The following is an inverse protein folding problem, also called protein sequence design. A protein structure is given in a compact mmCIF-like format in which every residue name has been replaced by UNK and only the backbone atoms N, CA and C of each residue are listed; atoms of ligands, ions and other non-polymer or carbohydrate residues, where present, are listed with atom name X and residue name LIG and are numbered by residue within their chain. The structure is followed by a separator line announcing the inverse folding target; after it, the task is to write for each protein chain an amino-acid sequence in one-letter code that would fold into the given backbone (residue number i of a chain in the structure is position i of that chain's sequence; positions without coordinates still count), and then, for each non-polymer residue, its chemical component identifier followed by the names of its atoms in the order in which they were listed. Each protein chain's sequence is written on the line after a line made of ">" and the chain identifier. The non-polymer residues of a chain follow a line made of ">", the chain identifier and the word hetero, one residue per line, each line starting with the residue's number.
data_IF_061392033738
#
_entry.id   IF_061392033738
#
_cell.length_a   1.000
_cell.length_b   1.000
_cell.length_c   1.000
_cell.angle_alpha   90.00
_cell.angle_beta   90.00
_cell.angle_gamma   90.00
#
_symmetry.space_group_name_H-M   'P 1'
#
loop_
_entity.id
_entity.type
_entity.pdbx_description
1 polymer ?
#
# COMPACT_ATOMS: atom_id res chain seq x y z
N UNK A 1 3.25 7.68 25.00
CA UNK A 1 2.89 6.07 24.31
C UNK A 1 3.57 6.50 22.80
N UNK A 2 4.28 5.02 22.23
CA UNK A 2 4.41 5.70 20.63
C UNK A 2 3.28 5.33 19.71
N UNK A 3 3.34 5.98 18.30
CA UNK A 3 2.42 6.00 17.55
C UNK A 3 2.01 4.45 17.08
N UNK A 4 2.64 3.58 17.02
CA UNK A 4 2.08 2.21 17.37
C UNK A 4 1.10 1.29 18.13
N UNK A 5 1.02 2.27 18.97
CA UNK A 5 -0.42 1.95 20.14
C UNK A 5 -1.33 2.24 19.65
N UNK A 6 -1.03 3.57 18.89
CA UNK A 6 -2.41 4.53 18.45
C UNK A 6 -3.07 3.95 17.64
N UNK A 7 -4.25 4.48 16.91
CA UNK A 7 -4.91 4.41 16.04
C UNK A 7 -4.09 4.25 14.47
N UNK A 8 -4.14 2.90 13.55
CA UNK A 8 -3.65 2.68 12.54
C UNK A 8 -4.68 2.07 11.48
N UNK A 9 -4.56 2.51 10.67
CA UNK A 9 -5.65 2.46 9.45
C UNK A 9 -4.72 1.42 8.42
N UNK A 10 -4.98 0.22 8.61
CA UNK A 10 -4.70 -0.61 7.31
C UNK A 10 -5.33 -0.81 6.26
N UNK A 11 -4.49 -0.43 5.24
CA UNK A 11 -4.79 -0.85 3.79
C UNK A 11 -4.48 -1.42 2.81
N UNK A 12 -4.99 -2.58 1.45
CA UNK A 12 -4.50 -2.85 0.75
C UNK A 12 -5.53 -3.37 -0.41
N UNK A 13 -4.96 -3.69 -1.25
CA UNK A 13 -5.72 -3.99 -2.81
C UNK A 13 -5.66 -4.93 -3.34
N UNK A 14 -6.90 -5.84 -3.94
CA UNK A 14 -6.29 -6.91 -4.90
C UNK A 14 -6.64 -6.47 -6.13
N UNK A 15 -6.02 -6.91 -7.28
CA UNK A 15 -5.81 -6.28 -8.50
C UNK A 15 -6.09 -7.44 -9.51
N UNK A 16 -6.63 -6.72 -10.66
CA UNK A 16 -6.04 -7.64 -11.94
C UNK A 16 -4.79 -7.81 -12.59
N UNK A 17 -3.85 -7.12 -12.30
CA UNK A 17 -1.85 -6.97 -12.49
C UNK A 17 -1.37 -6.31 -11.39
N UNK A 18 0.07 -6.29 -11.75
CA UNK A 18 1.18 -5.65 -11.22
C UNK A 18 1.58 -4.40 -11.56
N UNK A 19 1.06 -3.63 -12.44
CA UNK A 19 1.30 -2.37 -13.11
C UNK A 19 -0.03 -1.67 -12.60
N UNK A 20 0.66 -0.74 -11.29
CA UNK A 20 -0.80 -0.03 -10.93
C UNK A 20 -0.99 1.42 -12.00
N UNK A 21 -0.74 1.30 -13.16
CA UNK A 21 -1.14 2.59 -14.42
C UNK A 21 -2.26 1.66 -14.98
N UNK A 22 -1.69 0.28 -15.53
CA UNK A 22 -2.59 -0.23 -16.31
C UNK A 22 -4.12 -1.15 -15.48
N UNK A 23 -3.50 -1.86 -14.22
CA UNK A 23 -4.46 -2.60 -13.16
C UNK A 23 -5.58 -2.04 -12.83
N UNK A 24 -6.73 -3.28 -12.02
CA UNK A 24 -7.75 -2.38 -11.70
C UNK A 24 -8.24 -2.88 -10.67
N UNK A 25 -8.63 -1.97 -9.58
CA UNK A 25 -9.37 -2.87 -8.31
C UNK A 25 -10.41 -3.71 -8.49
N UNK A 26 -9.49 -4.85 -7.80
CA UNK A 26 -10.68 -6.34 -7.83
C UNK A 26 -11.53 -6.20 -6.23
N UNK A 27 -10.58 -5.94 -5.16
CA UNK A 27 -10.82 -5.96 -3.90
C UNK A 27 -10.51 -5.11 -3.09
N UNK A 28 -11.03 -4.48 -1.99
CA UNK A 28 -10.00 -3.63 -1.13
C UNK A 28 -10.81 -3.44 0.14
N UNK A 29 -9.50 -3.52 1.14
CA UNK A 29 -9.29 -3.50 2.55
C UNK A 29 -9.30 -2.02 3.04
N UNK A 30 -10.17 -1.76 4.48
CA UNK A 30 -9.48 -0.78 5.31
C UNK A 30 -9.63 -1.42 6.92
N UNK A 31 -8.53 -1.39 7.70
CA UNK A 31 -8.90 -2.15 8.71
C UNK A 31 -8.21 -1.43 9.82
N UNK A 32 -9.18 -1.23 10.81
CA UNK A 32 -8.75 -0.10 11.96
C UNK A 32 -8.24 -0.80 13.21
N UNK A 33 -6.88 -0.54 13.82
CA UNK A 33 -6.12 -1.04 14.39
C UNK A 33 -5.65 -0.20 15.74
N UNK A 34 -5.61 -0.57 16.73
CA UNK A 34 -5.29 0.10 17.94
C UNK A 34 -4.64 -0.65 18.95
N UNK A 35 -3.28 -0.79 19.22
CA UNK A 35 -2.27 -1.76 20.02
C UNK A 35 -2.75 -2.90 19.63
N UNK A 36 -2.66 -3.43 18.06
CA UNK A 36 -2.60 -5.09 17.67
C UNK A 36 -4.37 -5.43 18.24
N UNK A 37 -5.40 -4.44 18.38
CA UNK A 37 -6.41 -4.91 18.36
C UNK A 37 -7.67 -4.44 17.63
N UNK A 38 -7.99 -5.18 16.64
CA UNK A 38 -9.00 -4.49 15.49
C UNK A 38 -10.41 -3.68 16.18
N UNK A 39 -10.29 -2.69 15.64
CA UNK A 39 -11.32 -2.32 16.06
C UNK A 39 -12.72 -1.77 15.21
N UNK A 40 -12.06 -1.95 13.61
CA UNK A 40 -13.59 -1.98 12.75
C UNK A 40 -13.00 -2.22 11.52
N UNK A 41 -13.83 -2.73 10.67
CA UNK A 41 -13.16 -3.29 9.32
C UNK A 41 -14.12 -2.49 7.80
N UNK A 42 -13.70 -2.43 6.95
CA UNK A 42 -14.37 -2.36 5.24
C UNK A 42 -14.16 -2.49 4.32
N UNK A 43 -15.23 -3.31 3.41
CA UNK A 43 -14.60 -4.33 2.74
C UNK A 43 -14.83 -3.61 1.23
N UNK A 44 -14.32 -4.10 0.25
CA UNK A 44 -15.18 -3.84 -0.94
C UNK A 44 -15.20 -4.81 -1.69
N UNK A 45 -15.83 -5.04 -2.84
CA UNK A 45 -15.58 -6.08 -4.08
C UNK A 45 -15.91 -5.21 -5.12
N UNK A 46 -15.12 -5.14 -6.49
CA UNK A 46 -15.42 -4.01 -7.44
C UNK A 46 -15.92 -4.91 -8.68
N UNK A 47 -16.69 -4.93 -9.72
CA UNK A 47 -16.56 -5.43 -11.21
C UNK A 47 -15.89 -4.20 -12.03
N UNK A 48 -14.55 -4.90 -11.90
CA UNK A 48 -13.41 -4.06 -12.68
C UNK A 48 -13.90 -3.65 -13.86
N UNK A 49 -14.82 -4.05 -14.21
CA UNK A 49 -15.38 -3.68 -16.36
C UNK A 49 -14.36 -4.21 -17.17
N UNK A 50 -13.14 -5.19 -16.76
CA UNK A 50 -12.27 -5.44 -17.40
C UNK A 50 -11.79 -7.16 -17.23
N UNK A 51 -11.93 -7.77 -18.25
CA UNK A 51 -11.30 -9.32 -17.32
C UNK A 51 -10.47 -9.30 -16.42
N UNK A 52 -10.88 -10.17 -15.38
CA UNK A 52 -9.27 -10.39 -14.54
C UNK A 52 -8.54 -11.83 -14.79
N UNK A 53 -7.22 -11.48 -15.21
CA UNK A 53 -6.91 -12.53 -15.75
C UNK A 53 -6.50 -13.82 -14.91
N UNK A 54 -6.04 -14.72 -15.33
CA UNK A 54 -6.17 -16.19 -14.56
C UNK A 54 -5.31 -16.25 -13.72
N UNK A 55 -4.08 -15.99 -14.09
CA UNK A 55 -3.02 -15.40 -12.80
C UNK A 55 -3.43 -14.92 -11.62
N UNK A 56 -4.02 -13.35 -12.14
CA UNK A 56 -4.46 -12.88 -10.77
C UNK A 56 -5.91 -13.55 -10.11
N UNK A 57 -6.64 -14.52 -10.49
CA UNK A 57 -7.78 -15.24 -9.95
C UNK A 57 -6.68 -16.25 -9.17
N UNK A 58 -5.82 -16.56 -9.67
CA UNK A 58 -4.88 -17.95 -9.04
C UNK A 58 -4.37 -17.71 -7.88
N UNK A 59 -4.39 -15.98 -7.61
CA UNK A 59 -3.46 -15.03 -6.46
C UNK A 59 -4.71 -14.56 -5.56
N UNK A 60 -5.85 -13.87 -5.52
CA UNK A 60 -6.32 -13.45 -4.82
C UNK A 60 -7.93 -13.99 -4.79
N UNK A 61 -8.15 -15.33 -5.36
CA UNK A 61 -9.75 -15.97 -6.10
C UNK A 61 -10.76 -15.40 -5.46
N UNK A 62 -11.06 -14.67 -6.58
CA UNK A 62 -12.04 -13.67 -7.26
C UNK A 62 -12.04 -14.26 -8.71
N UNK A 63 -13.08 -14.50 -8.85
CA UNK A 63 -13.67 -15.35 -10.10
C UNK A 63 -14.29 -13.98 -11.02
N UNK A 64 -13.94 -13.78 -12.39
CA UNK A 64 -14.64 -13.20 -13.15
C UNK A 64 -16.33 -13.06 -12.90
N UNK A 65 -16.71 -14.04 -12.66
CA UNK A 65 -17.86 -14.37 -12.52
C UNK A 65 -18.99 -13.37 -10.96
N UNK A 66 -18.04 -13.63 -9.98
CA UNK A 66 -18.30 -13.48 -8.65
C UNK A 66 -17.78 -11.82 -8.74
N UNK A 67 -16.74 -11.26 -9.69
CA UNK A 67 -16.83 -10.26 -9.71
C UNK A 67 -18.05 -9.63 -10.41
N UNK A 68 -18.39 -9.59 -11.48
CA UNK A 68 -19.34 -9.41 -11.99
C UNK A 68 -21.20 -9.46 -11.22
N UNK A 69 -21.16 -10.25 -10.78
CA UNK A 69 -21.92 -10.70 -9.85
C UNK A 69 -22.68 -9.89 -8.60
N UNK A 70 -21.56 -9.83 -7.72
CA UNK A 70 -21.49 -9.65 -6.57
C UNK A 70 -20.59 -7.82 -6.56
N UNK A 71 -19.89 -7.74 -7.53
CA UNK A 71 -19.09 -6.70 -7.17
C UNK A 71 -19.44 -5.26 -7.52
N UNK A 72 -19.09 -4.08 -6.47
CA UNK A 72 -20.14 -2.89 -7.07
C UNK A 72 -19.44 -2.35 -8.44
N UNK A 73 -20.05 -1.16 -8.83
CA UNK A 73 -19.18 -0.60 -9.64
C UNK A 73 -17.71 0.22 -9.20
N UNK A 74 -16.87 -0.03 -10.31
CA UNK A 74 -15.11 -0.05 -10.27
C UNK A 74 -15.33 1.39 -9.92
N UNK A 75 -15.95 2.47 -10.36
CA UNK A 75 -15.76 4.05 -9.84
C UNK A 75 -16.45 4.49 -8.20
N UNK A 76 -17.26 3.18 -8.01
CA UNK A 76 -18.09 3.44 -6.28
C UNK A 76 -16.94 3.31 -5.43
N UNK A 77 -16.12 2.31 -5.91
CA UNK A 77 -15.72 1.16 -5.42
C UNK A 77 -13.95 1.80 -5.04
N UNK A 78 -13.90 2.74 -6.01
CA UNK A 78 -12.52 3.77 -6.14
C UNK A 78 -12.56 4.91 -5.18
N UNK A 79 -14.05 5.72 -5.48
CA UNK A 79 -14.68 6.89 -4.43
C UNK A 79 -14.56 6.51 -3.33
N UNK A 80 -15.34 5.46 -2.88
CA UNK A 80 -15.61 5.05 -1.36
C UNK A 80 -14.16 4.73 -0.67
N UNK A 81 -13.33 3.69 -1.31
CA UNK A 81 -11.56 3.85 -0.83
C UNK A 81 -11.22 4.64 -0.15
N UNK A 82 -11.21 5.74 -1.57
CA UNK A 82 -10.36 7.10 -1.21
C UNK A 82 -11.04 8.25 -0.45
N UNK A 83 -12.23 7.97 -0.78
CA UNK A 83 -13.17 8.93 0.84
C UNK A 83 -12.66 8.57 2.27
N UNK A 84 -13.01 7.21 2.14
CA UNK A 84 -12.61 7.19 3.77
C UNK A 84 -10.48 7.09 4.24
N UNK A 85 -9.97 6.96 2.88
CA UNK A 85 -8.38 6.81 3.17
C UNK A 85 -8.32 8.58 3.91
N UNK A 86 -9.13 9.46 2.94
CA UNK A 86 -8.80 11.36 2.89
C UNK A 86 -9.49 11.65 4.20
N UNK A 87 -10.90 10.64 4.77
CA UNK A 87 -11.30 11.54 6.07
C UNK A 87 -10.19 10.78 7.31
N UNK A 88 -9.10 9.64 7.41
CA UNK A 88 -8.03 9.60 8.50
C UNK A 88 -6.90 10.64 8.30
N UNK A 89 -6.67 10.25 6.79
CA UNK A 89 -5.64 11.37 6.66
C UNK A 89 -5.93 13.08 7.25
N UNK A 90 -6.83 13.59 7.06
CA UNK A 90 -7.58 14.31 7.77
C UNK A 90 -7.47 14.81 9.13
N UNK A 91 -7.54 13.91 9.84
CA UNK A 91 -7.59 13.70 11.26
C UNK A 91 -5.85 13.34 11.78
N UNK A 92 -4.91 13.26 10.88
CA UNK A 92 -3.47 12.69 10.97
C UNK A 92 -3.87 11.39 11.72
N UNK A 93 -4.03 10.29 10.91
CA UNK A 93 -4.30 9.19 11.26
C UNK A 93 -3.62 8.37 10.38
N UNK A 94 -2.39 7.99 11.04
CA UNK A 94 -1.46 7.28 9.48
C UNK A 94 -2.31 5.89 8.91
N UNK A 95 -1.93 5.79 7.82
CA UNK A 95 -2.47 4.68 7.25
C UNK A 95 -1.25 4.12 6.70
N UNK A 96 -1.58 2.42 6.67
CA UNK A 96 -0.14 1.31 6.67
C UNK A 96 -0.76 0.82 5.56
N UNK A 97 0.02 0.83 4.56
CA UNK A 97 -0.28 -0.52 3.46
C UNK A 97 1.14 -0.95 3.23
N UNK A 98 1.66 -2.19 3.26
CA UNK A 98 2.55 -2.96 2.76
C UNK A 98 2.91 -2.92 1.28
N UNK A 99 3.99 -1.99 0.22
CA UNK A 99 4.51 -1.58 -0.57
C UNK A 99 3.45 -0.90 -1.02
N UNK A 100 3.09 0.78 -0.15
CA UNK A 100 2.31 1.33 -0.04
C UNK A 100 2.08 2.19 -1.61
N UNK A 101 3.46 1.76 -1.99
CA UNK A 101 3.20 2.86 -3.85
C UNK A 101 2.63 2.44 -4.52
N UNK A 102 2.29 0.92 -4.80
CA UNK A 102 1.48 0.51 -5.59
C UNK A 102 0.20 0.89 -5.63
N UNK A 103 -0.98 0.35 -4.10
CA UNK A 103 -1.67 0.44 -3.92
C UNK A 103 -1.98 1.81 -3.98
N UNK A 104 -1.87 3.19 -3.50
CA UNK A 104 -1.73 4.30 -3.38
C UNK A 104 -1.88 4.88 -5.40
N UNK A 105 -0.84 4.62 -5.73
CA UNK A 105 -1.00 4.44 -7.14
C UNK A 105 -1.94 3.98 -7.79
N UNK A 106 -2.55 2.98 -7.75
CA UNK A 106 -3.35 1.98 -8.71
C UNK A 106 -4.98 2.60 -8.17
N UNK A 107 -4.84 3.13 -6.90
CA UNK A 107 -6.05 3.71 -6.07
C UNK A 107 -6.52 5.25 -7.47
N UNK A 108 -4.67 6.01 -7.16
CA UNK A 108 -5.14 7.58 -7.77
C UNK A 108 -4.79 7.32 -9.60
N UNK A 109 -4.66 6.10 -10.17
CA UNK A 109 -4.88 6.18 -11.54
C UNK A 109 -6.37 5.33 -11.48
N UNK A 110 -7.31 4.78 -10.75
CA UNK A 110 -8.75 4.49 -10.84
C UNK A 110 -9.45 5.66 -10.75
N UNK A 111 -8.98 6.61 -9.57
CA UNK A 111 -9.52 8.18 -9.39
C UNK A 111 -9.56 8.95 -11.34
N UNK A 112 -8.56 8.79 -11.25
CA UNK A 112 -8.05 9.47 -12.56
C UNK A 112 -9.38 9.28 -13.79
N UNK A 113 -9.29 7.72 -14.19
CA UNK A 113 -9.67 6.96 -15.08
C UNK A 113 -10.88 7.03 -15.27
N UNK A 114 -11.96 7.21 -14.03
CA UNK A 114 -13.14 7.57 -13.58
C UNK A 114 -13.19 9.20 -13.84
N UNK A 115 -12.16 10.25 -13.69
CA UNK A 115 -12.66 11.08 -13.75
C UNK A 115 -13.21 11.81 -11.99
N UNK A 116 -12.67 11.22 -11.61
CA UNK A 116 -13.15 11.24 -9.78
C UNK A 116 -12.01 12.32 -9.34
N UNK A 117 -12.76 13.12 -7.92
CA UNK A 117 -11.60 13.76 -7.39
C UNK A 117 -10.41 13.44 -6.61
N UNK A 118 -9.31 13.54 -7.29
CA UNK A 118 -7.78 13.60 -6.92
C UNK A 118 -7.70 13.50 -5.13
N UNK A 119 -6.99 12.10 -4.68
CA UNK A 119 -6.28 12.28 -3.51
C UNK A 119 -6.06 13.48 -2.85
N UNK A 120 -4.92 14.38 -3.79
CA UNK A 120 -5.15 15.62 -3.18
C UNK A 120 -6.06 16.68 -3.40
N UNK A 121 -6.82 16.64 -4.30
CA UNK A 121 -8.23 17.66 -4.25
C UNK A 121 -9.19 16.97 -2.78
N UNK A 122 -9.01 15.69 -2.21
CA UNK A 122 -9.87 15.40 -1.27
C UNK A 122 -8.90 15.75 -0.28
N UNK A 123 -8.05 16.55 -0.01
CA UNK A 123 -6.79 16.84 0.94
C UNK A 123 -6.61 18.30 1.30
N UNK A 124 -7.30 18.95 0.54
CA UNK A 124 -7.28 20.26 0.27
C UNK A 124 -6.27 20.93 -0.63
N UNK A 125 -5.37 20.15 -1.50
CA UNK A 125 -4.07 20.34 -2.05
C UNK A 125 -2.61 19.81 -1.44
N UNK A 126 -3.36 18.91 0.01
CA UNK A 126 -1.79 18.29 0.12
C UNK A 126 -1.88 16.62 -0.17
N UNK A 127 -0.78 16.83 -0.10
CA UNK A 127 -0.21 15.27 -0.33
C UNK A 127 -0.71 13.65 0.62
N UNK A 128 -1.35 12.97 0.27
CA UNK A 128 -1.48 11.82 1.30
C UNK A 128 -0.53 11.30 2.42
N UNK A 129 -0.45 11.52 3.73
CA UNK A 129 -0.11 11.46 4.87
C UNK A 129 -0.68 12.06 5.70
N UNK A 130 0.06 10.91 7.02
CA UNK A 130 1.45 9.93 7.02
C UNK A 130 0.62 8.56 6.20
N UNK A 131 1.52 8.56 5.49
CA UNK A 131 1.41 6.52 5.24
C UNK A 131 2.70 6.04 5.84
N UNK A 132 2.52 4.83 6.42
CA UNK A 132 3.16 4.20 7.09
C UNK A 132 3.82 2.53 5.72
N UNK A 133 5.00 2.39 5.53
CA UNK A 133 5.28 1.41 4.32
C UNK A 133 6.16 -0.01 5.62
N UNK A 134 5.61 -0.94 5.98
CA UNK A 134 6.81 -1.40 6.46
C UNK A 134 7.39 -2.57 5.65
N UNK A 135 7.76 -2.61 4.50
CA UNK A 135 8.13 -2.76 3.34
C UNK A 135 9.57 -2.11 3.21
N UNK A 136 9.05 -0.72 3.44
CA UNK A 136 9.84 0.40 2.86
C UNK A 136 11.01 0.57 4.31
N UNK A 137 10.31 0.29 5.37
CA UNK A 137 11.06 0.09 6.34
C UNK A 137 12.04 -0.56 6.62
N UNK A 138 11.28 -1.89 7.06
CA UNK A 138 12.48 -2.87 6.74
C UNK A 138 13.12 -3.08 5.99
N UNK A 139 13.23 -2.23 4.79
CA UNK A 139 14.42 -2.65 3.81
C UNK A 139 15.23 -1.19 4.55
N UNK A 140 14.96 -0.32 5.45
CA UNK A 140 15.92 0.81 5.70
C UNK A 140 16.56 0.41 7.08
N UNK A 141 16.07 -0.60 7.87
CA UNK A 141 16.40 -1.05 8.88
C UNK A 141 17.51 -2.57 8.98
N UNK A 142 17.16 -3.14 8.10
CA UNK A 142 17.64 -4.58 7.98
C UNK A 142 18.21 -4.59 6.55
N UNK A 143 18.91 -3.78 5.80
CA UNK A 143 19.18 -3.52 4.39
C UNK A 143 20.20 -4.41 3.68
N UNK A 144 20.69 -5.53 4.75
CA UNK A 144 21.42 -6.31 3.90
C UNK A 144 20.68 -7.83 4.38
N UNK A 145 19.43 -8.19 4.91
CA UNK A 145 18.84 -9.54 5.07
C UNK A 145 18.60 -10.24 3.89
N UNK A 146 19.20 -11.45 4.01
CA UNK A 146 18.87 -12.02 2.99
C UNK A 146 17.51 -12.73 3.06
N UNK A 147 17.45 -13.30 1.77
CA UNK A 147 15.53 -13.41 1.37
C UNK A 147 15.03 -12.68 0.96
N UNK A 148 13.38 -13.56 0.71
CA UNK A 148 12.51 -12.12 0.14
C UNK A 148 12.24 -11.61 0.93
N UNK A 149 11.05 -10.45 0.21
CA UNK A 149 11.16 -9.25 1.27
C UNK A 149 9.04 -9.23 0.64
N UNK A 150 8.52 -10.48 0.39
CA UNK A 150 7.04 -10.36 0.96
C UNK A 150 6.27 -10.12 1.93
N UNK A 151 5.08 -9.78 2.03
CA UNK A 151 4.61 -9.64 2.94
C UNK A 151 4.29 -10.85 4.30
N UNK A 152 4.69 -11.64 3.41
CA UNK A 152 4.67 -13.22 4.12
C UNK A 152 5.74 -13.78 4.93
N UNK A 153 7.18 -13.31 4.25
CA UNK A 153 8.38 -13.44 4.47
C UNK A 153 8.87 -12.38 5.42
N UNK A 154 8.31 -11.12 5.25
CA UNK A 154 8.71 -10.31 6.75
C UNK A 154 7.87 -10.37 7.81
N UNK A 155 6.42 -11.08 7.20
CA UNK A 155 5.30 -11.16 8.72
C UNK A 155 6.14 -11.89 10.07
N UNK A 156 6.89 -13.14 8.98
CA UNK A 156 7.57 -14.42 9.42
C UNK A 156 8.85 -14.00 10.12
N UNK A 157 9.68 -13.08 9.74
CA UNK A 157 10.71 -12.70 10.08
C UNK A 157 10.27 -11.72 11.51
N UNK A 158 9.29 -10.90 12.11
CA UNK A 158 8.92 -10.41 12.53
C UNK A 158 7.76 -11.22 13.44
N UNK A 159 7.58 -12.54 13.18
CA UNK A 159 6.78 -13.32 14.28
C UNK A 159 5.20 -12.83 14.06
N UNK A 160 4.73 -11.92 13.34
CA UNK A 160 3.28 -11.71 12.79
C UNK A 160 2.50 -13.19 11.97
N UNK A 161 1.33 -13.04 12.46
CA UNK A 161 0.66 -13.99 11.92
C UNK A 161 -0.02 -13.42 10.95
N UNK A 162 0.02 -14.36 9.55
CA UNK A 162 -0.46 -13.47 8.55
C UNK A 162 -1.81 -15.16 8.10
N UNK A 163 -3.13 -15.25 8.17
CA UNK A 163 -3.97 -16.06 8.44
C UNK A 163 -4.60 -16.43 6.59
N UNK A 164 -4.77 -15.19 6.03
CA UNK A 164 -4.75 -15.74 4.47
C UNK A 164 -4.28 -15.12 3.55
N UNK A 165 -2.56 -14.91 3.35
CA UNK A 165 -2.13 -14.68 2.25
C UNK A 165 -3.09 -14.31 0.77
N UNK A 166 -3.39 -12.54 0.22
CA UNK A 166 -3.62 -12.58 -0.64
C UNK A 166 -5.35 -12.39 -0.59
N UNK A 167 -5.75 -12.09 0.44
CA UNK A 167 -6.97 -11.63 1.18
C UNK A 167 -6.82 -10.50 1.43
N UNK A 168 -7.27 -9.00 1.13
CA UNK A 168 -7.11 -8.13 1.11
C UNK A 168 -6.84 -7.60 2.62
N UNK A 169 -7.87 -7.75 3.28
CA UNK A 169 -8.33 -7.87 4.71
C UNK A 169 -7.44 -8.38 5.41
N UNK A 170 -6.95 -9.70 4.72
CA UNK A 170 -5.69 -10.33 5.80
C UNK A 170 -4.14 -9.58 5.99
N UNK A 171 -4.23 -8.85 4.58
CA UNK A 171 -2.80 -8.45 4.42
C UNK A 171 -2.76 -7.06 5.00
N UNK A 172 -4.41 -6.08 4.79
CA UNK A 172 -4.12 -4.93 5.33
C UNK A 172 -3.83 -5.02 6.85
N UNK A 173 -4.31 -6.29 7.40
CA UNK A 173 -4.32 -5.95 8.85
C UNK A 173 -3.21 -6.81 9.29
N UNK A 174 -2.32 -7.67 8.61
CA UNK A 174 -1.08 -7.91 8.80
C UNK A 174 0.22 -7.15 8.52
N UNK A 175 -0.09 -5.92 7.42
CA UNK A 175 0.82 -4.82 7.06
C UNK A 175 0.56 -3.80 8.68
N UNK A 176 -0.77 -3.76 9.18
CA UNK A 176 -0.50 -2.84 10.53
C UNK A 176 -0.12 -3.52 11.14
N UNK A 177 0.07 -4.96 11.36
CA UNK A 177 0.75 -5.53 12.69
C UNK A 177 1.74 -5.66 12.52
N UNK A 178 2.45 -5.73 11.15
CA UNK A 178 3.85 -5.53 11.22
C UNK A 178 4.31 -4.33 11.15
N UNK A 179 3.71 -2.79 10.94
CA UNK A 179 4.71 -2.13 11.36
C UNK A 179 4.84 -1.51 12.65
N UNK A 180 3.95 -2.43 13.64
CA UNK A 180 4.02 -2.53 14.88
C UNK A 180 5.01 -3.38 15.46
N UNK A 181 4.96 -4.27 14.81
CA UNK A 181 6.15 -5.22 15.35
C UNK A 181 7.61 -4.47 14.85
N UNK A 182 7.55 -4.31 13.90
CA UNK A 182 8.77 -3.14 13.39
C UNK A 182 9.12 -2.27 14.42
N UNK A 183 8.10 -1.80 14.79
CA UNK A 183 8.68 -0.63 15.76
C UNK A 183 8.62 -0.96 17.59
N UNK A 184 8.14 -1.99 17.44
CA UNK A 184 8.86 -2.50 18.98
C UNK A 184 9.87 -3.10 18.88
N UNK A 185 10.66 -4.15 17.68
CA UNK A 185 11.77 -4.08 17.17
C UNK A 185 13.26 -3.35 17.01
N UNK A 186 12.51 -2.22 16.70
CA UNK A 186 13.30 -0.99 16.41
C UNK A 186 12.93 0.70 16.75
N UNK A 187 13.37 0.37 18.28
CA UNK A 187 13.36 1.52 19.00
C UNK A 187 13.43 2.75 18.52
N UNK A 188 14.45 3.08 17.41
CA UNK A 188 14.68 4.46 16.93
C UNK A 188 13.45 4.84 15.57
N UNK A 189 13.08 3.58 15.29
CA UNK A 189 11.50 4.14 14.49
C UNK A 189 10.52 4.51 15.06
N UNK A 190 10.24 3.50 16.09
CA UNK A 190 9.27 4.27 17.23
C UNK A 190 8.96 5.44 17.91
N UNK A 191 10.32 6.15 18.10
CA UNK A 191 10.42 7.08 18.81
C UNK A 191 10.41 8.21 17.79
N UNK A 192 10.05 7.70 16.31
CA UNK A 192 9.77 8.91 15.48
C UNK A 192 7.97 9.21 15.48
N UNK A 193 7.81 10.35 15.23
CA UNK A 193 6.43 10.63 15.33
C UNK A 193 5.97 10.16 13.35
N UNK A 194 4.26 9.91 13.64
CA UNK A 194 4.13 8.88 12.13
C UNK A 194 4.16 10.59 10.96
N UNK A 195 4.17 11.64 10.91
CA UNK A 195 4.85 12.83 10.12
C UNK A 195 6.35 12.21 9.97
N UNK A 196 7.05 11.96 10.68
CA UNK A 196 8.46 12.17 10.85
C UNK A 196 8.95 10.80 9.82
N UNK A 197 7.99 9.76 10.14
CA UNK A 197 8.67 8.47 9.76
C UNK A 197 7.82 8.53 8.31
N UNK A 198 7.26 8.95 7.87
CA UNK A 198 6.83 9.02 6.47
C UNK A 198 7.84 10.08 5.95
N UNK A 199 8.18 11.25 6.28
CA UNK A 199 9.17 11.78 5.55
C UNK A 199 10.40 10.87 5.29
N UNK A 200 10.75 10.67 6.54
CA UNK A 200 12.32 9.35 6.46
C UNK A 200 12.10 8.28 5.68
N UNK A 201 10.67 7.62 4.95
CA UNK A 201 10.31 6.73 4.05
C UNK A 201 10.40 7.02 2.91
N UNK A 202 10.20 8.46 2.53
CA UNK A 202 10.63 9.35 1.20
C UNK A 202 11.93 8.90 1.39
N UNK A 203 12.77 9.65 2.03
CA UNK A 203 14.17 9.86 1.79
C UNK A 203 14.98 8.20 1.49
N UNK A 204 14.20 7.16 2.54
CA UNK A 204 14.88 5.66 2.47
C UNK A 204 14.20 5.14 0.72
N UNK A 205 13.30 5.50 0.55
CA UNK A 205 12.46 4.63 -1.37
C UNK A 205 13.78 5.16 -1.85
N UNK A 206 14.04 6.60 -1.79
CA UNK A 206 14.77 7.14 -3.39
C UNK A 206 16.39 6.62 -2.62
N UNK A 207 16.35 6.42 -2.22
CA UNK A 207 17.97 5.95 -2.08
C UNK A 207 18.05 4.27 -2.18
N UNK A 208 17.06 3.78 -1.89
CA UNK A 208 17.01 1.96 -1.90
C UNK A 208 16.89 2.02 -3.95
N UNK A 209 15.86 3.04 -4.36
CA UNK A 209 16.02 3.02 -6.05
C UNK A 209 17.22 3.03 -6.73
N UNK A 210 17.64 4.44 -6.56
CA UNK A 210 19.45 4.59 -7.09
C UNK A 210 20.36 3.19 -6.77
N UNK A 211 20.20 3.20 -5.57
CA UNK A 211 20.80 1.14 -5.55
C UNK A 211 20.64 0.31 -6.08
N UNK A 212 19.33 0.33 -6.15
CA UNK A 212 18.76 -0.99 -7.04
C UNK A 212 18.67 -0.54 -8.49
N UNK A 213 18.83 0.74 -9.11
CA UNK A 213 19.26 1.19 -10.70
C UNK A 213 20.46 0.75 -10.86
N UNK A 214 21.48 1.42 -10.19
CA UNK A 214 22.83 1.18 -10.29
C UNK A 214 22.97 -0.04 -10.38
N UNK A 215 22.40 -1.29 -9.55
CA UNK A 215 22.62 -2.82 -9.38
C UNK A 215 21.97 -3.15 -10.46
N UNK A 216 21.05 -2.85 -11.37
CA UNK A 216 20.46 -3.15 -12.67
C UNK A 216 21.32 -2.80 -13.60
N UNK A 217 21.84 -1.70 -13.45
CA UNK A 217 22.99 -1.23 -14.71
C UNK A 217 23.92 -2.21 -14.80
N UNK A 218 24.28 -2.70 -13.92
CA UNK A 218 25.88 -2.90 -13.36
C UNK A 218 25.85 -4.85 -13.78
N UNK A 219 24.28 -5.47 -13.70
CA UNK A 219 24.38 -6.67 -14.21
C UNK A 219 23.57 -6.78 -15.54
N UNK A 220 23.65 -5.32 -16.43
CA UNK A 220 23.55 -6.02 -17.97
C UNK A 220 22.54 -5.21 -18.28
N UNK A 221 21.60 -4.12 -17.90
CA UNK A 221 20.56 -3.26 -17.99
C UNK A 221 20.75 -1.66 -18.09
N UNK A 222 21.97 -1.56 -18.98
CA UNK A 222 22.39 -0.16 -18.63
C UNK A 222 21.18 1.11 -18.32
N UNK A 223 19.98 0.77 -19.38
CA UNK A 223 18.88 1.48 -19.53
C UNK A 223 17.84 1.79 -18.28
N UNK A 224 18.25 0.96 -17.52
CA UNK A 224 17.68 0.90 -16.30
C UNK A 224 17.13 1.83 -15.68
N UNK A 225 15.85 2.49 -15.42
CA UNK A 225 15.55 3.49 -14.68
C UNK A 225 14.20 2.28 -13.42
N UNK A 226 14.85 3.68 -12.35
CA UNK A 226 13.83 3.09 -11.11
C UNK A 226 12.93 3.94 -10.62
N UNK A 227 11.57 3.86 -10.48
CA UNK A 227 11.52 5.38 -10.13
C UNK A 227 11.56 5.41 -8.71
N UNK A 228 11.87 6.76 -7.82
CA UNK A 228 12.17 6.17 -6.41
C UNK A 228 10.99 7.19 -6.15
N UNK A 229 9.90 7.88 -6.33
CA UNK A 229 8.75 8.34 -5.61
C UNK A 229 8.01 7.32 -4.70
N UNK A 230 7.57 7.94 -3.90
CA UNK A 230 6.27 7.51 -2.91
C UNK A 230 6.06 8.85 -2.01
N UNK A 231 4.69 8.28 -1.77
CA UNK A 231 4.23 6.98 -1.45
C UNK A 231 2.81 6.95 -3.19
N UNK A 232 3.60 7.77 -3.68
CA UNK A 232 2.56 8.05 -4.89
C UNK A 232 3.75 8.06 -6.38
N UNK A 233 3.48 6.96 -6.93
CA UNK A 233 4.00 7.10 -8.43
C UNK A 233 3.32 7.71 -8.92
N UNK A 234 3.43 9.12 -9.86
CA UNK A 234 2.69 9.74 -10.83
C UNK A 234 2.85 9.11 -12.06
N UNK A 235 2.20 9.09 -13.14
CA UNK A 235 2.78 8.75 -14.54
C UNK A 235 3.52 9.60 -15.45
N UNK A 236 4.26 9.10 -15.89
CA UNK A 236 5.50 9.92 -16.69
C UNK A 236 4.71 10.54 -17.61
N UNK A 237 4.91 11.77 -17.71
CA UNK A 237 4.27 12.60 -18.70
C UNK A 237 2.81 13.73 -18.28
N UNK A 238 2.87 14.58 -17.25
CA UNK A 238 2.03 15.47 -17.94
C UNK A 238 2.86 16.75 -17.06
N UNK A 239 3.18 17.75 -18.11
CA UNK A 239 3.31 18.67 -17.44
C UNK A 239 2.32 19.58 -16.88
N UNK A 240 2.61 20.22 -16.10
CA UNK A 240 1.66 20.68 -15.26
C UNK A 240 1.82 22.89 -15.86
#
# INVERSE_FOLDING_TARGET
>A
MGWHRELLIGFDLETTGTDPSEARIVTGAVIELRAGETLGRREWLADPGVMIPADAVAVHGISNERAAAEGRPADRVADAVAGVLAAYWKTGVPVVAYNASFDLSLLSAELRRYGLPSLRDRLDGADPAPVIDPYTIDRAVDRYRRGKRTLEAVCAEYGVRLDAAHDATADALAAARLACAIADRHPKVAALGPAELHRRQIEWYAAWAADFQDFLRRKGDPAALVDGTWPLREPAGEPV
#
